data_IF_288891785081
#
_entry.id   IF_288891785081
#
_cell.length_a   1.000
_cell.length_b   1.000
_cell.length_c   1.000
_cell.angle_alpha   90.00
_cell.angle_beta   90.00
_cell.angle_gamma   90.00
#
_symmetry.space_group_name_H-M   'P 1'
#
loop_
_entity.id
_entity.type
_entity.pdbx_description
1 polymer ?
#
# COMPACT_ATOMS: atom_id res chain seq x y z
N UNK A 1 -29.51 40.18 -11.74
CA UNK A 1 -29.51 39.37 -10.62
C UNK A 1 -29.31 38.03 -11.06
N UNK A 2 -28.64 38.00 -12.19
CA UNK A 2 -28.37 36.33 -12.92
C UNK A 2 -26.85 35.77 -12.46
N UNK A 3 -26.06 36.61 -12.36
CA UNK A 3 -24.80 37.35 -11.89
C UNK A 3 -24.15 36.99 -10.35
N UNK A 4 -25.09 36.99 -9.94
CA UNK A 4 -24.63 36.61 -7.85
C UNK A 4 -25.32 35.06 -7.55
N UNK A 5 -25.97 34.25 -8.67
CA UNK A 5 -26.11 33.22 -8.51
C UNK A 5 -24.82 31.85 -8.96
N UNK A 6 -24.27 32.40 -10.01
CA UNK A 6 -23.21 31.86 -10.33
C UNK A 6 -21.63 31.65 -9.38
N UNK A 7 -21.75 32.94 -8.91
CA UNK A 7 -20.62 33.17 -8.29
C UNK A 7 -20.59 32.63 -6.48
N UNK A 8 -22.19 32.22 -6.30
CA UNK A 8 -22.42 31.25 -5.19
C UNK A 8 -22.49 29.90 -5.44
N UNK A 9 -22.76 29.82 -7.02
CA UNK A 9 -22.68 27.94 -6.30
C UNK A 9 -21.75 27.52 -7.25
N UNK A 10 -20.70 28.31 -7.78
CA UNK A 10 -18.65 28.14 -7.88
C UNK A 10 -18.29 28.47 -6.57
N UNK A 11 -18.68 29.12 -5.34
CA UNK A 11 -17.94 29.08 -4.12
C UNK A 11 -18.83 28.04 -3.23
N UNK A 12 -19.92 27.40 -3.54
CA UNK A 12 -20.52 25.90 -2.97
C UNK A 12 -19.57 24.93 -3.55
N UNK A 13 -19.79 25.08 -5.09
CA UNK A 13 -18.55 23.78 -5.87
C UNK A 13 -17.10 24.04 -5.07
N UNK A 14 -16.42 25.31 -4.67
CA UNK A 14 -15.15 24.96 -4.15
C UNK A 14 -14.71 24.70 -2.61
N UNK A 15 -15.87 24.62 -1.87
CA UNK A 15 -16.56 24.44 -0.74
C UNK A 15 -16.42 23.06 -0.60
N UNK A 16 -17.33 22.18 -1.68
CA UNK A 16 -16.97 20.80 -1.66
C UNK A 16 -16.30 20.03 -1.85
N UNK A 17 -15.00 20.80 -2.53
CA UNK A 17 -14.09 20.19 -2.81
C UNK A 17 -13.04 19.93 -1.42
N UNK A 18 -13.17 20.80 -1.12
CA UNK A 18 -11.87 20.67 0.33
C UNK A 18 -12.64 20.30 1.93
N UNK A 19 -13.71 19.81 1.55
CA UNK A 19 -14.22 18.50 2.86
C UNK A 19 -12.87 17.38 2.30
N UNK A 20 -12.01 17.36 2.38
CA UNK A 20 -11.30 16.00 2.29
C UNK A 20 -9.74 16.73 3.09
N UNK A 21 -9.99 17.36 3.97
CA UNK A 21 -9.68 17.83 5.12
C UNK A 21 -9.87 16.97 6.78
N UNK A 22 -8.35 16.09 6.93
CA UNK A 22 -8.27 15.65 8.07
C UNK A 22 -9.12 15.53 8.77
N UNK A 23 -9.60 14.05 8.66
CA UNK A 23 -9.90 13.35 9.99
C UNK A 23 -8.80 12.20 10.53
N UNK A 24 -8.94 11.67 11.44
CA UNK A 24 -8.02 11.16 12.06
C UNK A 24 -8.21 9.67 11.44
N UNK A 25 -8.14 9.04 10.76
CA UNK A 25 -8.27 7.32 10.42
C UNK A 25 -9.47 7.05 11.79
N UNK A 26 -10.66 6.61 11.21
CA UNK A 26 -11.65 5.79 12.02
C UNK A 26 -11.25 4.54 12.15
N UNK A 27 -10.71 4.04 13.18
CA UNK A 27 -10.75 2.26 12.74
C UNK A 27 -11.74 1.59 13.45
N UNK A 28 -12.02 0.65 12.23
CA UNK A 28 -12.71 -0.49 12.28
C UNK A 28 -12.08 -1.52 13.22
N UNK A 29 -12.52 -1.75 14.58
CA UNK A 29 -12.35 -2.28 15.48
C UNK A 29 -12.21 -3.89 14.57
N UNK A 30 -10.99 -4.96 15.08
CA UNK A 30 -10.70 -6.20 14.47
C UNK A 30 -11.58 -6.94 15.22
N UNK A 31 -11.79 -7.02 16.03
CA UNK A 31 -12.85 -7.31 16.94
C UNK A 31 -14.64 -7.33 17.02
N UNK A 32 -15.15 -6.59 16.23
CA UNK A 32 -16.11 -6.35 15.42
C UNK A 32 -15.67 -6.98 14.25
N UNK A 33 -15.16 -7.29 13.34
CA UNK A 33 -14.99 -8.08 12.05
C UNK A 33 -15.93 -9.54 11.83
N UNK A 34 -16.55 -9.20 11.01
CA UNK A 34 -17.65 -10.19 11.02
C UNK A 34 -17.86 -10.90 9.48
N UNK A 35 -17.62 -12.05 9.14
CA UNK A 35 -17.57 -13.50 8.36
C UNK A 35 -18.91 -13.16 7.02
N UNK A 36 -18.43 -12.45 5.73
CA UNK A 36 -19.77 -12.50 5.22
C UNK A 36 -19.75 -10.96 4.63
N UNK A 37 -19.38 -9.95 5.63
CA UNK A 37 -19.39 -8.35 5.66
C UNK A 37 -18.55 -7.81 3.94
N UNK A 38 -18.65 -6.58 3.61
CA UNK A 38 -18.24 -6.64 2.75
C UNK A 38 -17.64 -5.22 2.67
N UNK A 39 -16.03 -5.30 2.59
CA UNK A 39 -15.37 -4.26 3.01
C UNK A 39 -15.49 -3.22 1.28
N UNK A 40 -15.51 -2.01 1.34
CA UNK A 40 -14.87 -1.28 0.54
C UNK A 40 -13.25 -1.24 0.28
N UNK A 41 -12.54 -1.52 -0.66
CA UNK A 41 -11.33 -0.91 -1.03
C UNK A 41 -10.98 0.00 -2.46
N UNK A 42 -9.47 0.43 -2.06
CA UNK A 42 -9.36 1.26 -2.72
C UNK A 42 -7.84 0.99 -3.71
N UNK A 43 -7.49 1.24 -4.92
CA UNK A 43 -6.55 0.42 -5.46
C UNK A 43 -6.25 1.45 -6.87
N UNK A 44 -4.65 1.09 -7.63
CA UNK A 44 -4.70 2.05 -8.78
C UNK A 44 -4.95 0.71 -9.99
N UNK A 45 -5.68 0.47 -10.85
CA UNK A 45 -5.62 -0.18 -12.22
C UNK A 45 -5.30 0.28 -13.10
N UNK A 46 -5.08 1.86 -13.61
CA UNK A 46 -4.48 1.76 -14.90
C UNK A 46 -4.55 3.47 -14.55
N UNK A 47 -3.36 3.78 -14.98
CA UNK A 47 -3.09 5.66 -14.56
C UNK A 47 -2.52 5.79 -13.20
N UNK A 48 -3.89 6.50 -12.73
CA UNK A 48 -3.33 6.87 -11.36
C UNK A 48 -4.76 7.34 -10.53
N UNK A 49 -5.41 6.61 -11.50
CA UNK A 49 -7.41 6.77 -11.22
C UNK A 49 -7.01 5.91 -9.97
N UNK A 50 -8.15 6.44 -8.85
CA UNK A 50 -8.37 5.39 -7.82
C UNK A 50 -9.40 4.58 -8.54
N UNK A 51 -9.45 3.47 -8.13
CA UNK A 51 -10.39 2.26 -8.30
C UNK A 51 -11.01 1.45 -7.44
N UNK A 52 -12.10 2.07 -6.76
CA UNK A 52 -13.03 1.51 -5.72
C UNK A 52 -13.37 0.02 -6.30
N UNK A 53 -13.22 -1.05 -5.19
CA UNK A 53 -13.50 -2.10 -5.14
C UNK A 53 -14.42 -2.99 -4.27
N UNK A 54 -14.98 -4.13 -4.29
CA UNK A 54 -15.65 -4.86 -2.64
C UNK A 54 -14.77 -6.00 -2.63
N UNK A 55 -14.29 -6.12 -1.47
CA UNK A 55 -14.12 -7.47 -0.72
C UNK A 55 -14.43 -7.86 0.42
N UNK A 56 -15.26 -9.20 0.22
CA UNK A 56 -16.06 -9.84 1.28
C UNK A 56 -14.92 -10.44 2.26
N UNK A 57 -15.28 -10.51 3.53
CA UNK A 57 -14.84 -11.10 4.44
C UNK A 57 -14.76 -12.50 5.02
N UNK A 58 -13.52 -13.32 4.78
CA UNK A 58 -13.83 -14.44 4.93
C UNK A 58 -14.08 -15.42 6.20
N UNK A 59 -12.70 -14.20 6.74
CA UNK A 59 -12.52 -14.39 8.31
C UNK A 59 -11.55 -13.95 8.86
N UNK A 60 -10.65 -14.47 10.35
CA UNK A 60 -9.42 -13.87 10.86
C UNK A 60 -8.64 -14.80 10.91
N UNK A 61 -7.61 -15.01 10.89
CA UNK A 61 -6.75 -16.63 11.30
C UNK A 61 -4.83 -15.61 10.80
N UNK A 62 -4.07 -16.45 12.52
CA UNK A 62 -3.06 -16.67 11.72
C UNK A 62 -2.17 -16.88 10.59
N UNK A 63 -1.33 -16.15 9.95
CA UNK A 63 -0.62 -16.55 8.25
C UNK A 63 0.38 -17.27 9.15
N UNK A 64 0.97 -18.36 9.09
CA UNK A 64 2.24 -19.19 9.35
C UNK A 64 2.77 -18.90 10.80
N UNK A 65 3.82 -18.83 11.16
CA UNK A 65 4.25 -18.40 12.94
C UNK A 65 4.22 -16.86 13.60
N UNK A 66 3.31 -16.49 12.22
CA UNK A 66 2.96 -14.71 12.94
C UNK A 66 2.29 -14.72 14.24
N UNK A 67 2.46 -13.72 14.72
CA UNK A 67 1.75 -13.64 15.81
C UNK A 67 0.67 -12.57 15.86
N UNK A 68 0.67 -11.61 14.25
CA UNK A 68 -0.23 -11.46 13.38
C UNK A 68 -1.47 -12.01 13.06
N UNK A 69 -2.75 -11.30 13.64
CA UNK A 69 -3.97 -11.79 13.04
C UNK A 69 -4.25 -10.93 12.09
N UNK A 70 -4.52 -11.67 10.38
CA UNK A 70 -4.69 -11.10 9.16
C UNK A 70 -6.63 -11.12 9.32
N UNK A 71 -7.23 -10.16 8.69
CA UNK A 71 -8.06 -10.53 7.70
C UNK A 71 -8.16 -11.13 6.33
N UNK A 72 -8.86 -12.41 6.42
CA UNK A 72 -8.96 -13.03 5.12
C UNK A 72 -10.21 -12.50 4.56
N UNK A 73 -9.45 -11.92 3.11
CA UNK A 73 -10.89 -11.23 2.05
C UNK A 73 -10.82 -12.17 0.87
N UNK A 74 -11.49 -11.91 0.48
CA UNK A 74 -11.66 -12.59 -1.25
C UNK A 74 -12.52 -10.82 -2.13
N UNK A 75 -11.62 -10.94 -3.13
CA UNK A 75 -11.81 -9.65 -3.63
C UNK A 75 -13.14 -9.54 -4.81
N UNK A 76 -13.76 -9.23 -5.09
CA UNK A 76 -15.06 -8.87 -5.92
C UNK A 76 -15.25 -8.35 -7.12
N UNK A 77 -15.86 -8.90 -8.17
CA UNK A 77 -15.75 -8.38 -9.62
C UNK A 77 -14.77 -8.52 -10.31
N UNK A 78 -14.57 -7.50 -11.25
CA UNK A 78 -13.68 -7.44 -12.87
C UNK A 78 -12.75 -6.26 -11.87
N UNK A 79 -11.52 -6.61 -12.12
CA UNK A 79 -10.54 -7.37 -12.95
C UNK A 79 -10.14 -8.88 -12.15
N UNK A 80 -10.30 -8.92 -10.85
CA UNK A 80 -10.35 -9.65 -9.73
C UNK A 80 -10.42 -10.87 -10.19
N UNK A 81 -11.78 -11.29 -10.84
CA UNK A 81 -12.43 -12.33 -11.20
C UNK A 81 -11.02 -13.52 -12.53
N UNK A 82 -10.48 -12.46 -12.98
CA UNK A 82 -9.47 -13.27 -13.76
C UNK A 82 -8.77 -12.74 -13.70
N UNK A 83 -7.60 -11.65 -13.13
CA UNK A 83 -6.36 -11.74 -12.39
C UNK A 83 -5.79 -11.93 -11.29
N UNK A 84 -6.83 -12.41 -10.05
CA UNK A 84 -6.37 -12.63 -8.57
C UNK A 84 -5.94 -11.31 -8.02
N UNK A 85 -5.51 -11.63 -7.20
CA UNK A 85 -4.80 -10.45 -6.48
C UNK A 85 -3.65 -9.73 -7.03
N UNK A 86 -4.03 -8.77 -7.94
CA UNK A 86 -2.88 -8.34 -8.82
C UNK A 86 -1.00 -8.10 -8.11
N UNK A 87 0.15 -8.22 -8.46
CA UNK A 87 1.14 -7.46 -8.11
C UNK A 87 0.95 -5.91 -8.09
N UNK A 88 1.29 -5.29 -6.79
CA UNK A 88 1.76 -4.11 -5.64
C UNK A 88 0.21 -3.54 -5.67
N UNK A 89 -0.32 -4.46 -5.43
CA UNK A 89 -1.46 -4.41 -4.61
C UNK A 89 -1.65 -4.14 -3.24
N UNK A 90 -0.47 -4.41 -2.66
CA UNK A 90 -0.22 -4.75 -1.32
C UNK A 90 0.09 -3.39 -0.63
N UNK A 91 -0.58 -2.96 0.56
CA UNK A 91 -1.01 -1.60 0.95
C UNK A 91 -2.10 -1.15 0.38
N UNK A 92 -3.33 -1.67 -0.35
CA UNK A 92 -4.54 -1.06 -0.81
C UNK A 92 -5.17 -1.54 0.43
N UNK A 93 -6.05 0.07 0.64
CA UNK A 93 -6.69 0.34 1.89
C UNK A 93 -8.45 -0.25 2.07
N UNK A 94 -8.88 -0.80 2.76
CA UNK A 94 -10.14 -1.79 2.96
C UNK A 94 -10.70 -0.97 3.96
N UNK A 95 -11.71 -0.48 4.19
CA UNK A 95 -12.75 0.78 4.29
C UNK A 95 -14.45 -0.66 5.11
N UNK A 96 -14.65 -0.15 6.27
CA UNK A 96 -15.92 -1.33 6.55
C UNK A 96 -16.89 -0.09 7.23
N UNK A 97 -17.79 0.27 6.67
CA UNK A 97 -18.60 1.10 7.13
C UNK A 97 -18.08 2.63 7.26
N UNK A 98 -17.30 3.08 6.39
CA UNK A 98 -16.54 3.92 6.15
C UNK A 98 -15.40 4.84 6.90
N UNK A 99 -15.29 3.08 7.83
CA UNK A 99 -14.14 3.33 8.82
C UNK A 99 -12.75 2.54 8.17
N UNK A 100 -11.59 2.62 8.20
CA UNK A 100 -10.37 2.02 7.92
C UNK A 100 -10.44 0.73 8.94
N UNK A 101 -10.15 -0.36 8.24
CA UNK A 101 -10.30 -1.99 8.05
C UNK A 101 -9.01 -2.29 8.07
N UNK A 102 -8.22 -1.96 7.22
CA UNK A 102 -6.54 -2.51 6.92
C UNK A 102 -6.52 -2.34 5.81
N UNK A 103 -5.24 -2.59 5.45
CA UNK A 103 -4.89 -3.25 4.05
C UNK A 103 -4.65 -3.95 3.28
N UNK A 104 -4.42 -4.38 2.20
CA UNK A 104 -4.31 -5.76 1.53
C UNK A 104 -2.42 -5.68 1.89
N UNK A 105 -2.26 -7.45 2.03
CA UNK A 105 -0.36 -7.12 2.70
C UNK A 105 0.15 -8.65 1.78
N UNK A 106 -0.70 -9.52 1.42
CA UNK A 106 -0.67 -10.75 1.07
C UNK A 106 -1.52 -11.44 0.07
N UNK A 107 -1.13 -11.77 -1.49
CA UNK A 107 -1.98 -12.62 -2.02
C UNK A 107 -1.57 -13.73 -2.56
N UNK A 108 -2.68 -14.96 -2.60
CA UNK A 108 -2.41 -16.30 -3.17
C UNK A 108 -2.53 -16.09 -4.57
N UNK A 109 -1.34 -16.08 -5.24
CA UNK A 109 -1.25 -15.86 -6.72
C UNK A 109 -1.92 -17.52 -7.47
N UNK A 110 -1.81 -18.58 -6.32
CA UNK A 110 -1.89 -20.18 -6.66
C UNK A 110 -3.50 -20.50 -6.64
N UNK A 111 -4.13 -19.71 -5.59
CA UNK A 111 -5.49 -19.89 -5.60
C UNK A 111 -6.71 -19.57 -6.64
N UNK A 112 -7.47 -20.36 -6.66
CA UNK A 112 -8.79 -20.61 -7.38
C UNK A 112 -9.90 -19.54 -7.75
N UNK A 113 -9.44 -18.64 -6.46
CA UNK A 113 -10.83 -17.56 -6.23
C UNK A 113 -9.25 -16.24 -5.47
N UNK A 114 -10.04 -14.76 -6.03
CA UNK A 114 -8.67 -13.64 -5.90
C UNK A 114 -9.01 -13.68 -3.85
N UNK A 115 -7.87 -14.64 -3.11
CA UNK A 115 -7.80 -14.33 -2.05
C UNK A 115 -6.87 -13.72 -1.77
N UNK A 116 -7.03 -12.65 -0.49
CA UNK A 116 -5.56 -12.01 -0.21
C UNK A 116 -6.15 -11.70 1.36
N UNK A 117 -4.97 -11.62 2.60
CA UNK A 117 -4.65 -11.09 3.59
C UNK A 117 -4.26 -9.96 3.47
N UNK A 118 -5.46 -9.17 4.29
CA UNK A 118 -5.21 -7.49 5.22
C UNK A 118 -4.57 -7.49 6.20
N UNK A 119 -3.43 -6.97 6.45
CA UNK A 119 -3.15 -6.49 7.89
C UNK A 119 -4.05 -5.14 8.54
N UNK A 120 -4.96 -5.61 9.93
CA UNK A 120 -5.69 -5.11 10.24
C UNK A 120 -4.90 -3.69 10.69
N UNK A 121 -6.16 -2.41 10.60
CA UNK A 121 -5.44 -0.97 10.57
C UNK A 121 -5.18 -0.65 12.06
N UNK A 122 -5.94 -1.55 13.15
CA UNK A 122 -4.96 -1.57 14.77
C UNK A 122 -3.67 -1.54 14.38
N UNK A 123 -2.83 -2.19 13.93
CA UNK A 123 -1.88 -2.99 14.16
C UNK A 123 -1.22 -1.80 12.84
N UNK A 124 -1.54 -1.12 11.36
CA UNK A 124 -0.82 -0.23 10.80
C UNK A 124 -0.29 1.17 12.04
N UNK A 125 -1.66 1.55 12.20
CA UNK A 125 -1.64 3.07 12.88
C UNK A 125 -0.60 3.08 14.03
N UNK A 126 -0.49 2.08 14.78
CA UNK A 126 1.00 2.05 15.58
C UNK A 126 2.22 2.92 15.39
N UNK A 127 2.35 2.49 13.74
CA UNK A 127 3.42 3.06 13.13
C UNK A 127 3.36 4.77 13.30
N UNK A 128 1.96 5.34 13.30
CA UNK A 128 2.17 6.58 13.21
C UNK A 128 2.99 7.23 14.35
N UNK A 129 2.43 6.95 15.62
CA UNK A 129 2.90 6.74 17.17
C UNK A 129 4.39 7.11 17.08
N UNK A 130 5.26 6.15 15.88
CA UNK A 130 6.63 6.26 16.13
C UNK A 130 7.15 7.41 15.59
N UNK A 131 8.36 7.64 16.51
CA UNK A 131 8.73 9.12 16.11
C UNK A 131 10.25 9.35 15.59
N UNK A 132 9.99 9.19 13.84
CA UNK A 132 10.89 8.90 13.13
C UNK A 132 11.78 9.99 13.06
N UNK A 133 11.76 11.14 13.62
CA UNK A 133 12.41 12.47 13.81
C UNK A 133 13.71 12.83 14.85
N UNK A 134 13.41 12.11 15.90
CA UNK A 134 14.68 11.66 16.57
C UNK A 134 15.61 11.58 15.20
N UNK A 135 16.58 12.61 15.01
CA UNK A 135 17.95 12.62 14.61
C UNK A 135 18.33 11.28 14.35
N UNK A 136 18.01 10.00 13.60
CA UNK A 136 19.23 8.86 13.77
C UNK A 136 20.62 9.76 13.78
N UNK A 137 20.92 10.46 14.66
CA UNK A 137 22.29 9.94 14.91
C UNK A 137 23.09 9.53 14.66
N UNK A 138 23.82 9.33 13.87
CA UNK A 138 24.58 7.94 13.37
C UNK A 138 25.02 7.62 14.69
N UNK A 139 24.45 6.23 14.72
CA UNK A 139 25.12 5.24 15.96
C UNK A 139 24.05 5.10 16.86
N UNK A 140 22.77 5.07 16.95
CA UNK A 140 21.83 4.10 17.49
C UNK A 140 21.10 3.57 16.72
N UNK A 141 21.05 2.32 17.03
CA UNK A 141 20.67 0.64 16.29
C UNK A 141 21.29 1.14 14.83
N UNK A 142 22.09 1.29 13.93
CA UNK A 142 22.75 1.43 12.37
C UNK A 142 21.55 1.08 11.79
N UNK A 143 21.15 1.99 10.97
CA UNK A 143 20.14 1.99 9.77
C UNK A 143 20.45 1.12 9.17
N UNK A 144 19.48 0.18 8.33
CA UNK A 144 20.54 -0.88 7.56
C UNK A 144 21.05 -0.40 6.33
N UNK A 145 22.56 -0.35 6.47
CA UNK A 145 23.45 0.14 5.34
C UNK A 145 23.11 -0.39 3.86
N UNK A 146 23.38 -0.16 2.69
CA UNK A 146 23.74 -0.63 1.66
C UNK A 146 24.22 -2.49 1.66
N UNK A 147 25.51 -2.10 2.50
CA UNK A 147 25.99 -3.47 2.91
C UNK A 147 24.61 -4.63 3.15
N UNK A 148 24.29 -4.53 4.40
CA UNK A 148 22.81 -4.78 4.76
C UNK A 148 21.76 -5.13 3.42
N UNK A 149 21.64 -4.58 3.05
CA UNK A 149 20.65 -4.42 1.58
C UNK A 149 20.82 -5.86 0.87
N UNK A 150 22.41 -5.61 0.40
CA UNK A 150 23.74 -6.49 -0.51
C UNK A 150 23.73 -8.06 0.18
N UNK A 151 23.65 -8.05 1.55
CA UNK A 151 23.69 -9.08 2.00
C UNK A 151 22.40 -9.72 2.10
N UNK A 152 21.37 -9.23 2.69
CA UNK A 152 20.32 -9.64 2.26
C UNK A 152 19.84 -9.99 1.02
N UNK A 153 20.10 -9.12 -0.21
CA UNK A 153 19.88 -10.01 -1.87
C UNK A 153 20.37 -11.09 -1.82
N UNK A 154 21.71 -10.98 -1.09
CA UNK A 154 22.89 -12.30 -1.31
C UNK A 154 22.07 -13.59 -0.85
N UNK A 155 21.58 -13.22 0.60
CA UNK A 155 21.00 -14.45 1.09
C UNK A 155 20.09 -14.95 0.44
N UNK A 156 19.05 -13.82 0.36
CA UNK A 156 17.38 -14.29 -0.79
C UNK A 156 17.81 -15.14 -1.99
N UNK A 157 18.88 -14.56 -2.59
CA UNK A 157 19.91 -15.62 -3.82
C UNK A 157 20.17 -16.91 -3.52
N UNK A 158 20.92 -17.19 -1.75
CA UNK A 158 21.52 -18.06 -1.51
C UNK A 158 20.06 -19.29 -1.35
N UNK A 159 18.75 -18.85 -0.59
CA UNK A 159 17.89 -19.28 0.40
C UNK A 159 16.85 -19.39 -0.78
N UNK A 160 16.20 -19.87 -1.60
CA UNK A 160 15.56 -19.30 -3.16
C UNK A 160 14.22 -19.95 -2.43
N UNK A 161 13.76 -20.67 -0.88
CA UNK A 161 12.92 -21.20 -0.08
C UNK A 161 12.48 -20.48 1.08
N UNK A 162 13.08 -18.70 1.35
CA UNK A 162 13.19 -18.04 2.62
C UNK A 162 11.70 -17.01 1.49
N UNK A 163 11.91 -17.02 0.07
CA UNK A 163 11.15 -15.65 -0.78
C UNK A 163 10.02 -16.66 -1.31
N UNK A 164 8.51 -16.47 -1.58
CA UNK A 164 7.40 -17.32 -1.88
C UNK A 164 7.31 -16.65 -3.43
N UNK A 165 8.43 -16.41 -3.97
CA UNK A 165 7.55 -15.64 -5.24
C UNK A 165 8.97 -15.22 -5.82
N UNK A 166 9.43 -15.23 -7.58
CA UNK A 166 10.36 -14.37 -8.09
C UNK A 166 10.46 -13.14 -7.75
N UNK A 167 11.29 -12.09 -8.03
CA UNK A 167 11.60 -10.58 -7.94
C UNK A 167 10.58 -9.84 -8.84
N UNK A 168 9.59 -10.61 -9.69
CA UNK A 168 9.09 -9.59 -10.32
C UNK A 168 7.53 -9.90 -9.80
N UNK A 169 7.33 -11.26 -9.21
CA UNK A 169 5.99 -11.02 -8.41
C UNK A 169 6.21 -10.42 -6.85
N UNK A 170 7.11 -9.62 -6.77
CA UNK A 170 6.94 -8.95 -5.42
C UNK A 170 7.09 -7.76 -6.00
N UNK A 171 6.53 -7.08 -6.81
CA UNK A 171 6.34 -5.27 -7.39
C UNK A 171 7.73 -4.74 -7.22
N UNK A 172 9.26 -5.58 -7.67
CA UNK A 172 10.47 -4.82 -7.66
C UNK A 172 10.45 -5.09 -9.38
N UNK A 173 10.81 -3.47 -9.45
CA UNK A 173 11.17 -3.49 -11.12
C UNK A 173 12.49 -3.37 -11.24
N UNK A 174 13.46 -4.10 -11.81
CA UNK A 174 14.61 -3.99 -12.30
C UNK A 174 14.46 -3.17 -13.61
N UNK A 175 15.40 -2.40 -14.13
CA UNK A 175 15.50 -2.24 -15.40
C UNK A 175 17.09 -1.61 -15.54
N UNK A 176 17.86 -1.47 -16.89
CA UNK A 176 18.76 -0.88 -17.03
C UNK A 176 18.49 0.12 -17.62
N UNK A 177 19.67 1.43 -17.34
CA UNK A 177 19.32 2.88 -17.80
C UNK A 177 18.66 3.52 -18.56
N UNK A 178 18.21 4.39 -18.36
CA UNK A 178 18.09 5.80 -18.53
C UNK A 178 17.08 6.30 -17.31
N UNK A 179 16.72 6.78 -16.57
CA UNK A 179 16.16 7.79 -15.46
C UNK A 179 14.64 7.84 -15.16
N UNK A 180 14.05 6.95 -15.47
CA UNK A 180 12.68 6.86 -15.59
C UNK A 180 12.39 8.14 -14.48
N UNK A 181 11.48 9.43 -15.21
CA UNK A 181 11.17 10.38 -14.82
C UNK A 181 9.92 10.05 -13.85
N UNK A 182 10.17 9.53 -12.44
CA UNK A 182 8.90 9.29 -11.59
C UNK A 182 8.31 10.62 -11.36
N UNK A 183 6.71 10.61 -11.27
CA UNK A 183 6.24 11.52 -11.72
C UNK A 183 6.54 13.07 -10.08
N UNK A 184 6.52 14.12 -10.59
CA UNK A 184 6.47 15.02 -9.07
C UNK A 184 5.73 15.33 -8.44
N UNK A 185 4.32 15.29 -9.32
CA UNK A 185 2.99 16.21 -9.19
C UNK A 185 1.92 15.20 -8.21
N UNK A 186 1.79 14.18 -8.83
CA UNK A 186 0.54 12.72 -8.25
C UNK A 186 0.04 13.10 -6.56
N UNK A 187 -1.06 12.76 -6.16
CA UNK A 187 -0.89 13.33 -4.58
C UNK A 187 -0.95 11.87 -4.06
N UNK A 188 0.12 12.55 -3.00
CA UNK A 188 0.01 10.73 -1.76
C UNK A 188 -1.68 10.82 -1.28
N UNK A 189 -2.51 9.91 -1.59
CA UNK A 189 -3.61 9.41 -1.14
C UNK A 189 -3.83 8.36 -0.57
N UNK A 190 -5.07 7.62 -0.05
CA UNK A 190 -5.03 6.42 0.27
C UNK A 190 -5.65 5.94 -0.83
N UNK A 191 -5.28 4.33 -1.47
CA UNK A 191 -5.56 4.29 -2.60
C UNK A 191 -4.35 4.23 -3.81
N UNK A 192 -3.46 5.55 -3.28
CA UNK A 192 -2.81 5.70 -4.49
C UNK A 192 -1.56 4.59 -4.53
N UNK A 193 -0.89 4.76 -5.83
CA UNK A 193 0.24 4.11 -6.08
C UNK A 193 1.39 4.92 -5.60
N UNK A 194 2.46 4.04 -5.14
CA UNK A 194 3.79 4.36 -4.86
C UNK A 194 5.17 3.89 -4.93
N UNK A 195 6.21 3.71 -5.10
CA UNK A 195 7.52 3.41 -5.39
C UNK A 195 8.70 3.80 -4.24
N UNK A 196 9.37 2.79 -3.43
CA UNK A 196 10.52 2.91 -2.72
C UNK A 196 11.36 2.52 -3.92
N UNK A 197 12.26 3.45 -4.01
CA UNK A 197 13.66 3.37 -5.13
C UNK A 197 14.72 2.89 -4.23
N UNK A 198 15.08 1.93 -4.14
CA UNK A 198 16.11 1.25 -3.75
C UNK A 198 18.03 1.51 -4.40
N UNK A 199 17.85 1.63 -5.84
CA UNK A 199 18.78 2.22 -6.44
C UNK A 199 18.51 2.80 -8.04
N UNK A 200 18.88 3.30 -8.05
CA UNK A 200 18.76 4.96 -9.03
C UNK A 200 20.03 4.80 -9.87
N UNK A 201 19.79 4.73 -11.63
CA UNK A 201 20.94 5.45 -12.47
C UNK A 201 21.32 4.41 -13.51
N UNK A 202 22.20 4.09 -13.74
CA UNK A 202 22.92 3.03 -14.39
C UNK A 202 21.82 1.75 -14.12
N UNK A 203 21.70 1.53 -13.26
CA UNK A 203 20.13 0.33 -12.81
C UNK A 203 19.46 1.49 -12.06
N UNK A 204 18.08 1.08 -12.23
CA UNK A 204 16.99 1.29 -11.28
C UNK A 204 16.21 0.09 -10.85
N UNK A 205 15.92 -0.13 -9.36
CA UNK A 205 15.55 -0.77 -8.84
C UNK A 205 14.56 0.01 -7.91
N UNK A 206 12.98 -0.28 -8.01
CA UNK A 206 12.16 0.01 -7.45
C UNK A 206 10.97 -1.00 -6.87
N UNK A 207 10.52 -0.68 -5.68
CA UNK A 207 9.61 -1.22 -5.00
C UNK A 207 8.38 -1.24 -5.07
N UNK A 208 7.21 -1.12 -5.38
CA UNK A 208 6.02 -0.74 -5.83
C UNK A 208 4.74 -1.11 -5.06
N UNK A 209 4.08 -0.25 -4.79
CA UNK A 209 2.60 -0.68 -3.73
C UNK A 209 2.21 0.08 -3.01
N UNK A 210 0.67 0.33 -2.77
CA UNK A 210 -0.08 1.35 -2.64
C UNK A 210 0.02 2.00 -1.24
N UNK A 211 -0.78 3.44 -1.07
CA UNK A 211 -0.54 4.24 -0.01
C UNK A 211 -2.49 3.91 1.02
N UNK A 212 -2.11 2.90 1.74
CA UNK A 212 -3.08 2.46 3.09
C UNK A 212 -3.62 3.59 3.67
N UNK A 213 -3.17 4.76 4.30
CA UNK A 213 -3.38 6.00 5.04
C UNK A 213 -2.62 7.01 5.27
N UNK A 214 -3.25 8.30 5.05
CA UNK A 214 -2.84 9.35 5.45
C UNK A 214 -2.95 9.72 6.91
N UNK A 215 -1.94 10.56 7.53
CA UNK A 215 -2.13 11.24 8.36
C UNK A 215 -1.24 12.38 8.88
N UNK A 216 -1.95 13.89 8.63
CA UNK A 216 -0.94 14.75 8.01
C UNK A 216 0.12 14.79 7.25
N UNK A 217 1.61 14.98 7.67
CA UNK A 217 2.82 14.38 6.85
C UNK A 217 3.37 13.31 6.77
N UNK A 218 2.72 12.37 7.54
CA UNK A 218 2.84 10.65 7.52
C UNK A 218 1.90 10.14 6.27
N UNK A 219 2.16 8.97 6.13
CA UNK A 219 1.34 8.06 5.30
C UNK A 219 1.91 6.88 5.89
N UNK A 220 1.16 5.68 5.48
CA UNK A 220 1.78 4.27 5.69
C UNK A 220 0.88 3.81 4.42
N UNK A 221 2.03 2.54 4.13
CA UNK A 221 2.04 1.67 2.67
C UNK A 221 2.51 0.39 3.11
N UNK A 222 2.64 -0.54 1.85
CA UNK A 222 2.67 -1.68 1.53
C UNK A 222 2.17 -2.64 2.57
N UNK A 223 1.79 -2.45 3.64
CA UNK A 223 0.49 -3.64 4.48
C UNK A 223 1.29 -4.40 4.84
N UNK A 224 2.30 -4.60 4.78
CA UNK A 224 3.66 -5.73 5.53
C UNK A 224 4.82 -5.23 5.66
N UNK A 225 5.76 -5.33 6.18
CA UNK A 225 6.92 -5.22 6.17
C UNK A 225 7.93 -5.31 4.73
N UNK A 226 8.44 -4.43 4.19
CA UNK A 226 8.76 -4.67 2.81
C UNK A 226 9.85 -5.78 2.69
N UNK A 227 11.26 -5.14 3.46
CA UNK A 227 12.61 -5.96 3.19
C UNK A 227 13.01 -6.40 4.78
N UNK A 228 12.24 -6.29 5.93
CA UNK A 228 12.61 -6.88 7.24
C UNK A 228 14.21 -6.03 8.09
N UNK A 229 14.40 -5.20 6.85
CA UNK A 229 15.38 -4.63 7.64
C UNK A 229 15.53 -3.44 8.75
N UNK A 230 14.07 -3.71 9.65
CA UNK A 230 13.57 -2.44 10.42
C UNK A 230 13.90 -1.25 9.72
N UNK A 231 13.79 -0.17 10.74
CA UNK A 231 14.18 0.77 10.31
C UNK A 231 14.87 1.79 9.27
N UNK A 232 14.95 2.32 7.93
CA UNK A 232 15.47 2.85 7.14
C UNK A 232 14.72 3.68 6.08
N UNK A 233 15.52 4.99 5.46
CA UNK A 233 15.15 5.69 5.07
C UNK A 233 15.57 5.57 3.61
N UNK A 234 14.46 5.78 2.80
CA UNK A 234 14.20 5.02 1.22
C UNK A 234 13.45 6.29 0.64
N UNK A 235 14.11 6.99 -0.21
CA UNK A 235 13.15 8.03 -1.43
C UNK A 235 12.11 7.30 -1.99
N UNK A 236 10.95 8.32 -1.20
CA UNK A 236 9.59 7.50 -2.14
C UNK A 236 9.52 8.33 -3.23
N UNK A 237 9.06 7.39 -4.39
CA UNK A 237 8.78 8.34 -5.99
C UNK A 237 6.96 8.14 -5.69
N UNK A 238 6.13 8.29 -6.76
CA UNK A 238 5.23 8.30 -7.42
C UNK A 238 5.19 7.39 -8.79
N UNK A 239 4.49 6.50 -8.94
CA UNK A 239 3.82 4.99 -9.62
C UNK A 239 3.13 5.84 -10.18
N UNK A 240 3.09 4.93 -11.86
CA UNK A 240 1.47 4.79 -12.77
C UNK A 240 1.32 3.42 -12.97
N UNK A 241 0.48 3.20 -13.28
CA UNK A 241 0.04 1.66 -13.79
C UNK A 241 0.07 1.51 -14.85
N UNK A 242 0.59 1.26 -15.65
CA UNK A 242 0.14 0.81 -17.13
C UNK A 242 -1.03 -0.03 -17.42
N UNK A 243 -1.25 -1.09 -16.72
CA UNK A 243 -2.31 -2.19 -16.83
C UNK A 243 -2.03 -3.66 -15.61
N UNK A 244 -3.05 -3.96 -15.60
CA UNK A 244 -3.17 -5.31 -14.45
C UNK A 244 -2.84 -5.92 -15.65
N UNK A 245 -1.53 -7.26 -15.58
CA UNK A 245 -1.65 -8.27 -16.21
C UNK A 245 -2.17 -9.38 -15.90
N UNK A 246 -3.30 -10.51 -16.33
CA UNK A 246 -3.54 -11.50 -15.48
C UNK A 246 -2.53 -13.15 -15.71
#
# INVERSE_FOLDING_TARGET
MNNCKIILSLLLIFYSFNLFSQKATDIFPLKDVKEGAVAKGYTVIKGEDIFEFEAEIIGVQKIGSSDTDYIICKLKGKPFDECGVAAAMSGSPLFLDGKFLGAIAIGWFFAKEPLCAVTPAEKMVELYGRDFSENVAFGSKKPATFEDFLSHINYLNENPKSFLAPLEEQNITLSQGEGQTFLKDAEIVPGGMIGVQLISGDLNLTAFGTVSSTKGDKFLAFGHPFLGLGEVDFPVVKAKVSTIMP
#
